data_IF_732088446928
#
_entry.id   IF_732088446928
#
_cell.length_a   1.000
_cell.length_b   1.000
_cell.length_c   1.000
_cell.angle_alpha   90.00
_cell.angle_beta   90.00
_cell.angle_gamma   90.00
#
_symmetry.space_group_name_H-M   'P 1'
#
loop_
_entity.id
_entity.type
_entity.pdbx_description
1 polymer ?
#
# COMPACT_ATOMS: atom_id res chain seq x y z
N UNK A 1 -18.68 9.33 30.21
CA UNK A 1 -18.33 9.55 28.64
C UNK A 1 -16.96 9.89 28.56
N UNK A 2 -15.88 8.69 28.52
CA UNK A 2 -14.56 8.90 28.28
C UNK A 2 -14.01 8.09 26.72
N UNK A 3 -15.09 8.36 25.55
CA UNK A 3 -14.58 7.83 24.60
C UNK A 3 -14.07 8.84 23.58
N UNK A 4 -13.55 10.03 23.89
CA UNK A 4 -12.76 11.33 23.62
C UNK A 4 -11.49 11.33 23.46
N UNK A 5 -10.71 10.71 24.19
CA UNK A 5 -9.69 10.55 24.56
C UNK A 5 -8.64 9.24 23.87
N UNK A 6 -9.13 9.47 22.40
CA UNK A 6 -8.14 8.83 21.81
C UNK A 6 -7.14 9.89 20.75
N UNK A 7 -6.36 10.64 21.83
CA UNK A 7 -5.77 12.02 21.25
C UNK A 7 -4.31 11.00 20.16
N UNK A 8 -4.72 10.94 19.02
CA UNK A 8 -3.11 11.26 18.27
C UNK A 8 -2.04 9.93 18.69
N UNK A 9 -2.38 8.63 19.28
CA UNK A 9 -1.93 7.66 19.11
C UNK A 9 -1.38 7.41 17.47
N UNK A 10 -0.10 7.70 17.19
CA UNK A 10 0.92 8.14 16.29
C UNK A 10 1.10 6.56 16.11
N UNK A 11 -0.16 5.67 15.46
CA UNK A 11 -0.23 4.23 15.00
C UNK A 11 1.15 3.71 14.13
N UNK A 12 2.31 3.98 14.12
CA UNK A 12 3.18 3.97 13.10
C UNK A 12 3.96 2.72 13.88
N UNK A 13 3.74 2.06 15.25
CA UNK A 13 4.54 1.08 15.51
C UNK A 13 3.91 -0.09 15.87
N UNK A 14 2.21 0.22 15.60
CA UNK A 14 1.15 -1.09 16.14
C UNK A 14 1.06 -1.77 14.65
N UNK A 15 1.31 -0.76 13.43
CA UNK A 15 1.41 -1.62 12.09
C UNK A 15 2.61 -2.46 11.93
N UNK A 16 3.04 -2.73 12.92
CA UNK A 16 4.53 -3.87 12.80
C UNK A 16 3.70 -5.24 13.60
N UNK A 17 2.52 -5.28 14.82
CA UNK A 17 1.73 -6.38 15.11
C UNK A 17 0.95 -7.45 14.50
N UNK A 18 0.54 -6.31 13.59
CA UNK A 18 -0.55 -6.65 12.13
C UNK A 18 -0.33 -7.53 10.89
N UNK A 19 1.54 -7.69 10.99
CA UNK A 19 2.26 -8.15 9.62
C UNK A 19 2.48 -9.58 10.02
N UNK A 20 1.34 -10.78 9.20
CA UNK A 20 1.23 -11.68 9.46
C UNK A 20 2.75 -12.03 8.98
N UNK A 21 3.55 -12.75 9.85
CA UNK A 21 5.31 -12.55 9.47
C UNK A 21 5.22 -13.16 7.55
N UNK A 22 6.23 -11.93 7.07
CA UNK A 22 6.77 -12.17 5.62
C UNK A 22 8.24 -11.80 6.21
N UNK A 23 8.66 -13.23 6.11
CA UNK A 23 10.70 -13.53 6.57
C UNK A 23 11.18 -12.70 5.58
N UNK A 24 12.21 -11.85 6.52
CA UNK A 24 13.06 -11.26 5.77
C UNK A 24 14.02 -11.73 5.35
N UNK A 25 14.41 -11.82 3.49
CA UNK A 25 15.34 -12.33 3.34
C UNK A 25 16.02 -11.26 2.78
N UNK A 26 17.42 -10.81 3.14
CA UNK A 26 18.37 -9.55 2.80
C UNK A 26 18.99 -9.91 2.04
N UNK A 27 18.98 -8.77 0.59
CA UNK A 27 19.61 -8.10 0.14
C UNK A 27 19.84 -7.57 -1.26
N UNK A 28 20.70 -6.29 -1.32
CA UNK A 28 20.84 -5.99 -3.11
C UNK A 28 20.04 -5.22 -3.35
N UNK A 29 20.25 -3.54 -3.74
CA UNK A 29 20.63 -2.46 -4.58
C UNK A 29 19.77 -3.11 -5.91
N UNK A 30 18.77 -3.24 -6.41
CA UNK A 30 18.47 -2.32 -7.54
C UNK A 30 16.71 -2.11 -7.74
N UNK A 31 16.60 -1.32 -8.21
CA UNK A 31 15.55 -0.68 -8.83
C UNK A 31 14.23 -1.57 -9.15
N UNK A 32 13.54 -2.04 -7.83
CA UNK A 32 12.56 -3.19 -7.65
C UNK A 32 11.23 -1.99 -7.70
N UNK A 33 10.79 -2.26 -9.11
CA UNK A 33 9.56 -1.95 -9.34
C UNK A 33 8.36 -2.82 -9.12
N UNK A 34 9.02 -3.89 -8.56
CA UNK A 34 7.72 -4.85 -7.97
C UNK A 34 7.64 -4.60 -6.23
N UNK A 35 8.22 -3.96 -5.68
CA UNK A 35 7.77 -3.70 -3.92
C UNK A 35 7.19 -2.16 -4.20
N UNK A 36 5.93 -2.19 -2.70
CA UNK A 36 4.96 -1.32 -2.87
C UNK A 36 6.16 -0.04 -2.21
N UNK A 37 5.60 0.94 -2.66
CA UNK A 37 6.31 2.28 -2.33
C UNK A 37 5.69 2.47 -0.93
N UNK A 38 4.98 1.82 0.05
CA UNK A 38 4.31 2.45 0.96
C UNK A 38 5.52 1.78 2.02
N UNK A 39 5.64 0.12 2.02
CA UNK A 39 5.47 -0.53 3.20
C UNK A 39 6.90 -1.00 2.48
N UNK A 40 7.39 -0.90 1.45
CA UNK A 40 9.03 -1.38 1.19
C UNK A 40 9.27 -2.96 0.96
N UNK A 41 7.76 -3.56 0.73
CA UNK A 41 7.97 -5.09 0.80
C UNK A 41 7.09 -5.60 -0.90
N UNK A 42 7.48 -6.77 -0.94
CA UNK A 42 6.73 -7.21 -1.96
C UNK A 42 5.17 -7.88 -1.85
N UNK A 43 4.09 -7.13 -2.97
CA UNK A 43 2.80 -7.17 -1.79
C UNK A 43 2.23 -8.70 -2.27
N UNK A 44 1.66 -9.69 -1.29
CA UNK A 44 1.30 -10.75 -1.55
C UNK A 44 -0.48 -10.62 -1.95
N UNK A 45 -1.13 -9.48 -1.92
CA UNK A 45 -1.78 -9.26 -3.19
C UNK A 45 -1.88 -7.87 -3.56
N UNK A 46 -1.50 -7.86 -4.80
CA UNK A 46 -0.59 -6.68 -5.21
C UNK A 46 -1.92 -6.00 -6.06
N UNK A 47 -1.94 -4.73 -6.58
CA UNK A 47 -3.16 -3.94 -6.90
C UNK A 47 -2.29 -3.13 -7.53
N UNK A 48 -2.66 -2.44 -8.61
CA UNK A 48 -2.04 -1.54 -9.21
C UNK A 48 -2.91 -0.21 -9.10
N UNK A 49 -2.43 0.99 -8.91
CA UNK A 49 -2.98 2.23 -9.23
C UNK A 49 -3.18 2.87 -10.66
N UNK A 50 -4.53 3.21 -11.00
CA UNK A 50 -4.80 3.46 -12.47
C UNK A 50 -4.97 5.06 -11.99
N UNK A 51 -4.30 5.73 -13.25
CA UNK A 51 -3.62 4.84 -14.55
C UNK A 51 -2.30 4.36 -14.89
N UNK A 52 -1.08 5.22 -13.98
CA UNK A 52 0.09 4.84 -13.88
C UNK A 52 0.08 3.22 -13.50
N UNK A 53 -0.09 2.61 -13.51
CA UNK A 53 0.09 1.41 -13.69
C UNK A 53 1.00 0.89 -12.21
N UNK A 54 1.34 1.67 -11.39
CA UNK A 54 2.54 1.31 -10.28
C UNK A 54 1.97 0.62 -9.06
N UNK A 55 2.78 -0.98 -8.97
CA UNK A 55 1.98 -1.86 -7.76
C UNK A 55 2.19 -1.37 -6.61
N UNK A 56 1.56 -1.41 -5.61
CA UNK A 56 0.93 -1.56 -4.07
C UNK A 56 1.00 -2.80 -3.88
N UNK A 57 0.78 -2.95 -2.17
CA UNK A 57 0.03 -3.98 -1.63
C UNK A 57 -1.62 -3.19 -1.87
N UNK A 58 -2.77 -4.40 -1.53
CA UNK A 58 -4.05 -3.50 -1.23
C UNK A 58 -4.61 -2.80 -0.45
N UNK A 59 -3.86 -3.24 0.98
CA UNK A 59 -3.83 -2.38 2.18
C UNK A 59 -3.63 -1.11 2.08
N UNK A 60 -2.43 -1.40 1.35
CA UNK A 60 -1.82 -0.14 1.20
C UNK A 60 -1.81 1.01 0.50
N UNK A 61 -2.79 1.00 -0.54
CA UNK A 61 -3.18 1.94 -1.69
C UNK A 61 -4.39 2.21 -1.21
N UNK A 62 -5.67 1.27 -0.60
CA UNK A 62 -6.69 1.04 -0.53
C UNK A 62 -7.01 2.15 1.26
N UNK A 63 -5.73 2.12 2.52
CA UNK A 63 -5.91 3.04 2.83
C UNK A 63 -5.62 4.24 2.74
N UNK A 64 -4.79 4.47 1.33
CA UNK A 64 -4.49 6.25 1.63
C UNK A 64 -5.19 6.39 0.67
N UNK A 65 -5.69 6.03 -0.40
CA UNK A 65 -6.80 6.47 -1.45
C UNK A 65 -8.55 6.96 -0.29
N UNK A 66 -8.93 6.00 0.74
CA UNK A 66 -9.78 6.47 2.13
C UNK A 66 -9.63 7.75 2.58
N UNK A 67 -8.35 7.72 3.30
CA UNK A 67 -7.50 8.84 4.16
C UNK A 67 -7.67 10.13 2.99
N UNK A 68 -7.25 10.16 1.94
CA UNK A 68 -7.18 11.38 1.14
C UNK A 68 -7.41 11.17 -0.56
N UNK A 69 -9.04 11.69 -0.95
CA UNK A 69 -9.47 11.39 -2.14
C UNK A 69 -8.19 11.97 -2.97
N UNK A 70 -7.76 12.75 -3.30
CA UNK A 70 -6.38 13.19 -4.01
C UNK A 70 -5.37 12.77 -3.83
N UNK A 71 -5.02 11.41 -3.18
CA UNK A 71 -4.19 10.63 -3.56
C UNK A 71 -3.72 10.66 -4.54
N UNK A 72 -2.17 10.82 -4.66
CA UNK A 72 -1.02 11.05 -5.81
C UNK A 72 -0.16 9.67 -5.42
N UNK A 73 -0.22 9.17 -6.73
CA UNK A 73 1.01 7.89 -6.99
C UNK A 73 2.36 8.10 -6.11
N UNK A 74 2.70 7.22 -5.22
CA UNK A 74 4.35 7.88 -4.47
C UNK A 74 5.25 7.78 -5.31
N UNK A 75 5.34 7.08 -6.94
CA UNK A 75 6.25 6.44 -7.77
C UNK A 75 6.30 7.96 -8.38
N UNK A 76 5.07 8.30 -9.72
CA UNK A 76 5.19 9.16 -10.29
C UNK A 76 4.25 10.20 -9.86
N UNK A 77 3.55 10.55 -8.73
CA UNK A 77 2.72 11.40 -8.60
C UNK A 77 1.30 12.08 -9.36
N UNK A 78 1.20 10.81 -10.02
CA UNK A 78 -0.22 11.28 -10.88
C UNK A 78 -0.91 10.28 -9.91
N UNK A 79 -2.40 11.43 -9.59
CA UNK A 79 -3.87 11.18 -9.28
C UNK A 79 -4.03 9.54 -9.31
N UNK A 80 -4.81 9.06 -8.45
CA UNK A 80 -4.94 7.57 -8.09
C UNK A 80 -6.57 8.13 -8.73
N UNK A 81 -7.05 7.31 -9.72
CA UNK A 81 -8.62 7.79 -9.84
C UNK A 81 -9.11 6.31 -9.64
N UNK A 82 -8.45 5.17 -9.85
CA UNK A 82 -8.79 3.72 -9.21
C UNK A 82 -7.90 2.70 -9.22
N UNK A 83 -8.55 1.99 -8.14
CA UNK A 83 -7.45 0.48 -7.87
C UNK A 83 -7.85 -0.37 -8.46
N UNK A 84 -7.11 -1.67 -9.35
CA UNK A 84 -7.36 -2.67 -9.90
C UNK A 84 -6.23 -3.93 -9.23
N UNK A 85 -6.91 -4.88 -8.87
CA UNK A 85 -6.11 -6.03 -8.61
C UNK A 85 -5.01 -6.84 -9.61
N UNK A 86 -4.16 -6.58 -9.72
CA UNK A 86 -3.02 -6.91 -10.71
C UNK A 86 -2.74 -8.67 -10.85
N UNK A 87 -3.10 -8.83 -12.36
CA UNK A 87 -3.34 -10.17 -12.78
C UNK A 87 -4.56 -11.03 -12.42
N UNK A 88 -5.94 -9.80 -12.39
CA UNK A 88 -7.46 -10.35 -12.70
C UNK A 88 -7.11 -10.70 -14.06
N UNK A 89 -7.31 -12.06 -13.74
CA UNK A 89 -7.95 -12.79 -15.33
C UNK A 89 -9.09 -12.35 -15.96
N UNK A 90 -9.37 -11.43 -16.98
CA UNK A 90 -10.93 -11.75 -17.10
C UNK A 90 -11.46 -13.02 -18.00
N UNK A 91 -11.76 -13.63 -17.19
CA UNK A 91 -12.46 -15.00 -17.20
C UNK A 91 -13.74 -14.57 -18.12
N UNK A 92 -13.88 -14.55 -19.26
CA UNK A 92 -14.96 -14.82 -20.42
C UNK A 92 -16.14 -15.81 -20.20
#
# INVERSE_FOLDING_TARGET
MLLLLLPLLNSSSVKNLLRPFSKDESSSSAEDGTACPICQATPTIPFVALPCQHRYCYYCLRTRCAAAPSFRCSRCSEPVVAMQRHGGVPTE
#
